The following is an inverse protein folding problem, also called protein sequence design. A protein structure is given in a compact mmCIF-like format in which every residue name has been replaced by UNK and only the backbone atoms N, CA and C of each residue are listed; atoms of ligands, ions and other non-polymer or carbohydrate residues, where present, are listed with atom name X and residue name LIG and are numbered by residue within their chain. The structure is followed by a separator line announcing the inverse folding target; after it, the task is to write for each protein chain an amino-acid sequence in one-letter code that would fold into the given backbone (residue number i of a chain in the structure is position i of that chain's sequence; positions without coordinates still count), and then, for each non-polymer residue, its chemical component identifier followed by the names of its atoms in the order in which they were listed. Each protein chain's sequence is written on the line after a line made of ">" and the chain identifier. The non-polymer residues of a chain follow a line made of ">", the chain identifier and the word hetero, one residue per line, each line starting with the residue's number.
data_IF_613495827602
#
_entry.id   IF_613495827602
#
_cell.length_a   1.000
_cell.length_b   1.000
_cell.length_c   1.000
_cell.angle_alpha   90.00
_cell.angle_beta   90.00
_cell.angle_gamma   90.00
#
_symmetry.space_group_name_H-M   'P 1'
#
loop_
_entity.id
_entity.type
_entity.pdbx_description
1 polymer ?
#
# COMPACT_ATOMS: atom_id res chain seq x y z
N UNK A 1 -8.97 14.45 -20.93
CA UNK A 1 -8.76 13.50 -21.10
C UNK A 1 -8.58 12.81 -19.80
N UNK A 2 -9.94 11.74 -18.82
CA UNK A 2 -9.69 11.64 -18.04
C UNK A 2 -8.48 10.83 -17.54
N UNK A 3 -7.25 11.04 -17.01
CA UNK A 3 -6.40 10.25 -16.31
C UNK A 3 -7.28 9.41 -15.37
N UNK A 4 -6.62 8.18 -15.59
CA UNK A 4 -7.13 6.71 -14.70
C UNK A 4 -6.16 6.74 -13.88
N UNK A 5 -6.89 6.46 -12.67
CA UNK A 5 -5.56 6.11 -11.56
C UNK A 5 -6.01 4.76 -11.10
N UNK A 6 -4.66 3.81 -11.52
CA UNK A 6 -4.59 2.39 -11.47
C UNK A 6 -4.07 2.33 -9.98
N UNK A 7 -4.82 1.43 -9.22
CA UNK A 7 -4.47 0.93 -7.72
C UNK A 7 -3.72 -0.19 -7.44
N UNK A 8 -2.76 -0.60 -7.30
CA UNK A 8 -2.31 -2.32 -7.48
C UNK A 8 -2.38 -2.65 -5.93
N UNK A 9 -3.72 -3.61 -5.82
CA UNK A 9 -3.95 -4.18 -4.25
C UNK A 9 -3.28 -5.24 -4.32
N UNK A 10 -2.62 -5.62 -2.76
CA UNK A 10 -1.55 -6.56 -2.63
C UNK A 10 -2.26 -7.27 -1.30
N UNK A 11 -1.80 -6.87 -0.50
CA UNK A 11 -2.18 -7.54 0.75
C UNK A 11 -3.01 -6.42 1.96
N UNK A 12 -3.09 -5.31 1.00
CA UNK A 12 -3.64 -4.21 1.92
C UNK A 12 -4.99 -4.15 1.48
N UNK A 13 -6.00 -4.91 1.91
CA UNK A 13 -7.51 -5.38 1.71
C UNK A 13 -7.89 -4.39 2.66
N UNK A 14 -8.29 -3.13 2.96
CA UNK A 14 -8.56 -2.08 3.66
C UNK A 14 -9.15 -0.81 3.03
N UNK A 15 -9.96 -0.34 3.17
CA UNK A 15 -10.27 1.45 2.37
C UNK A 15 -9.13 2.74 3.80
N UNK A 16 -9.68 2.30 4.87
CA UNK A 16 -8.85 3.49 5.73
C UNK A 16 -7.48 3.03 5.65
N UNK A 17 -7.08 4.54 5.97
CA UNK A 17 -5.22 4.36 6.31
C UNK A 17 -4.85 3.28 4.78
N UNK A 18 -5.60 3.35 3.85
CA UNK A 18 -4.74 2.85 2.53
C UNK A 18 -4.32 4.23 1.66
N UNK A 19 -2.84 4.78 2.12
CA UNK A 19 -2.51 5.89 1.18
C UNK A 19 -2.26 5.70 -0.02
N UNK A 20 -2.05 4.97 -1.08
CA UNK A 20 -2.15 4.58 -2.29
C UNK A 20 -3.75 4.80 -2.82
N UNK A 21 -4.84 4.54 -2.40
CA UNK A 21 -6.13 4.20 -2.65
C UNK A 21 -6.42 5.96 -2.56
N UNK A 22 -6.39 6.23 -1.46
CA UNK A 22 -6.54 7.79 -0.81
C UNK A 22 -5.70 9.01 -1.80
N UNK A 23 -4.56 8.70 -2.54
CA UNK A 23 -3.60 9.36 -3.32
C UNK A 23 -4.94 9.54 -4.84
N UNK A 24 -4.90 7.89 -5.02
CA UNK A 24 -5.40 8.04 -6.51
C UNK A 24 -6.84 8.78 -6.16
N UNK A 25 -7.54 8.42 -5.21
CA UNK A 25 -9.03 8.90 -5.28
C UNK A 25 -9.25 10.41 -5.12
N UNK A 26 -7.84 11.65 -4.84
CA UNK A 26 -7.77 12.57 -4.59
C UNK A 26 -7.13 13.09 -5.65
N UNK A 27 -6.86 12.66 -6.95
CA UNK A 27 -6.06 13.21 -8.11
C UNK A 27 -6.49 12.65 -9.21
N UNK A 28 -7.26 11.79 -9.51
CA UNK A 28 -8.01 10.82 -10.65
C UNK A 28 -9.32 11.26 -9.95
N UNK A 29 -10.05 11.14 -11.02
CA UNK A 29 -11.49 11.33 -11.48
C UNK A 29 -12.13 9.75 -11.62
N UNK A 30 -11.39 8.99 -12.43
CA UNK A 30 -11.70 7.51 -12.20
C UNK A 30 -11.06 6.77 -11.79
N UNK A 31 -10.96 5.94 -10.93
CA UNK A 31 -10.02 4.95 -9.99
C UNK A 31 -10.54 3.05 -9.96
N UNK A 32 -9.46 2.73 -10.51
CA UNK A 32 -9.63 1.35 -10.64
C UNK A 32 -8.95 0.74 -9.87
N UNK A 33 -9.47 0.08 -8.97
CA UNK A 33 -8.47 -1.10 -7.73
C UNK A 33 -8.08 -2.19 -8.35
N UNK A 34 -6.89 -2.60 -8.48
CA UNK A 34 -6.89 -4.38 -9.09
C UNK A 34 -6.06 -5.52 -7.77
N UNK A 35 -6.29 -6.43 -8.34
CA UNK A 35 -5.28 -7.66 -7.32
C UNK A 35 -4.92 -8.56 -8.47
N UNK A 36 -3.48 -8.52 -8.59
CA UNK A 36 -2.94 -9.67 -9.50
C UNK A 36 -3.03 -11.36 -8.64
N UNK A 37 -3.89 -12.27 -9.31
CA UNK A 37 -3.64 -13.06 -8.68
C UNK A 37 -2.39 -14.18 -9.46
N UNK A 38 -1.20 -14.69 -8.87
CA UNK A 38 -0.27 -14.74 -9.62
C UNK A 38 -0.30 -16.58 -9.41
N UNK A 39 -0.14 -17.42 -10.35
CA UNK A 39 -0.27 -18.54 -10.01
C UNK A 39 1.13 -19.20 -9.29
N UNK A 40 1.86 -18.70 -9.57
CA UNK A 40 2.96 -19.16 -8.45
C UNK A 40 3.48 -18.76 -7.01
N UNK A 41 2.63 -18.11 -6.98
CA UNK A 41 2.54 -17.54 -5.53
C UNK A 41 1.44 -18.21 -4.66
N UNK A 42 0.37 -18.31 -5.26
CA UNK A 42 -0.70 -18.63 -4.93
C UNK A 42 -1.10 -20.37 -5.17
N UNK A 43 -0.99 -20.72 -5.37
CA UNK A 43 -1.14 -22.34 -6.38
C UNK A 43 -0.65 -23.13 -5.02
N UNK A 44 0.13 -22.73 -4.31
CA UNK A 44 1.10 -23.40 -3.21
C UNK A 44 0.56 -23.05 -1.80
N UNK A 45 -0.35 -22.17 -1.90
CA UNK A 45 -1.09 -22.02 -0.26
C UNK A 45 -1.93 -22.62 -0.02
N UNK A 46 -1.70 -23.47 1.33
CA UNK A 46 -2.69 -23.84 1.67
C UNK A 46 -4.26 -23.62 1.23
N UNK A 47 -5.21 -24.50 1.26
CA UNK A 47 -6.94 -24.24 1.07
C UNK A 47 -7.32 -23.15 1.66
N UNK A 48 -7.45 -23.64 2.91
CA UNK A 48 -7.44 -22.57 4.02
C UNK A 48 -7.09 -20.98 3.49
N UNK A 49 -5.89 -20.50 2.99
CA UNK A 49 -5.07 -19.56 2.72
C UNK A 49 -6.00 -19.07 1.57
N UNK A 50 -6.08 -19.49 0.60
CA UNK A 50 -7.35 -19.58 -0.45
C UNK A 50 -8.20 -19.21 -0.22
N UNK A 51 -8.94 -19.68 0.51
CA UNK A 51 -10.51 -19.74 0.51
C UNK A 51 -10.72 -18.52 1.93
N UNK A 52 -9.68 -17.84 2.34
CA UNK A 52 -9.27 -16.44 3.37
C UNK A 52 -9.48 -15.55 2.01
N UNK A 53 -8.37 -15.11 1.14
CA UNK A 53 -7.90 -14.53 0.00
C UNK A 53 -9.28 -14.28 -0.47
N UNK A 54 -10.17 -15.34 -0.96
CA UNK A 54 -11.09 -15.07 -1.51
C UNK A 54 -12.36 -14.43 -0.91
N UNK A 55 -12.58 -14.62 0.37
CA UNK A 55 -13.16 -14.01 1.55
C UNK A 55 -13.02 -12.40 1.58
N UNK A 56 -11.73 -12.35 2.05
CA UNK A 56 -11.25 -10.90 1.98
C UNK A 56 -11.57 -10.02 0.55
N UNK A 57 -10.92 -10.87 -0.34
CA UNK A 57 -11.36 -10.12 -1.94
C UNK A 57 -12.63 -9.67 -2.33
N UNK A 58 -13.44 -11.08 -1.82
CA UNK A 58 -14.79 -10.77 -2.09
C UNK A 58 -15.87 -9.11 -1.18
N UNK A 59 -15.29 -9.29 0.07
CA UNK A 59 -15.25 -8.38 0.96
C UNK A 59 -14.86 -6.83 0.64
N UNK A 60 -13.87 -6.81 0.05
CA UNK A 60 -12.85 -5.46 -0.26
C UNK A 60 -13.29 -5.17 -1.25
N UNK A 61 -13.98 -5.90 -2.12
CA UNK A 61 -14.71 -5.29 -3.31
C UNK A 61 -15.81 -5.16 -2.86
N UNK A 62 -16.75 -5.21 -2.23
CA UNK A 62 -17.77 -4.74 -1.65
C UNK A 62 -18.01 -3.56 -1.19
N UNK A 63 -16.94 -3.04 -0.24
CA UNK A 63 -16.23 -2.40 0.34
C UNK A 63 -15.86 -1.38 -0.53
N UNK A 64 -15.02 -1.19 -1.39
CA UNK A 64 -14.70 -0.46 -2.45
C UNK A 64 -16.36 0.37 -3.26
N UNK A 65 -17.04 -0.63 -3.74
CA UNK A 65 -18.42 -0.31 -4.32
C UNK A 65 -18.85 0.64 -3.72
N UNK A 66 -18.74 0.85 -2.48
CA UNK A 66 -19.70 2.03 -1.27
C UNK A 66 -19.16 3.78 -2.26
N UNK A 67 -17.86 3.29 -2.73
CA UNK A 67 -16.88 4.42 -3.01
C UNK A 67 -16.79 4.65 -4.49
N UNK A 68 -17.93 3.67 -5.20
CA UNK A 68 -17.84 3.80 -6.79
C UNK A 68 -16.38 3.34 -7.38
N UNK A 69 -15.91 2.44 -6.64
CA UNK A 69 -14.69 1.67 -7.34
C UNK A 69 -14.87 0.49 -7.43
N UNK A 70 -14.11 0.00 -8.71
CA UNK A 70 -14.47 -1.52 -9.05
C UNK A 70 -12.88 -2.23 -8.79
N UNK A 71 -12.94 -3.14 -8.06
CA UNK A 71 -12.14 -4.00 -8.29
C UNK A 71 -12.04 -5.21 -9.27
N UNK A 72 -11.24 -4.84 -10.15
CA UNK A 72 -10.66 -5.75 -10.84
C UNK A 72 -9.64 -7.37 -10.04
N UNK A 73 -9.84 -8.54 -10.80
CA UNK A 73 -9.01 -9.83 -10.22
C UNK A 73 -8.30 -10.19 -11.66
N UNK A 74 -6.44 -9.77 -11.90
CA UNK A 74 -6.14 -10.45 -12.85
C UNK A 74 -5.23 -11.70 -13.07
N UNK A 75 -4.95 -12.35 -13.99
CA UNK A 75 -4.73 -13.25 -13.29
C UNK A 75 -3.10 -13.47 -14.13
N UNK A 76 -1.97 -13.72 -13.23
CA UNK A 76 -0.66 -13.73 -14.56
C UNK A 76 0.24 -13.24 -13.71
N UNK A 77 1.40 -13.39 -14.21
CA UNK A 77 2.79 -12.50 -13.76
C UNK A 77 2.85 -11.05 -13.60
N UNK A 78 3.15 -10.42 -12.43
CA UNK A 78 2.96 -9.12 -12.35
C UNK A 78 4.04 -8.28 -13.67
N UNK A 79 5.07 -9.51 -13.73
CA UNK A 79 5.88 -8.55 -15.04
C UNK A 79 4.82 -8.37 -16.22
N UNK A 80 4.41 -9.45 -16.79
CA UNK A 80 4.18 -9.87 -18.23
C UNK A 80 3.24 -8.96 -17.68
N UNK A 81 1.95 -8.26 -16.88
CA UNK A 81 0.83 -7.68 -16.80
C UNK A 81 1.03 -6.32 -16.89
N UNK A 82 2.48 -5.92 -16.60
CA UNK A 82 2.52 -4.65 -16.38
C UNK A 82 3.58 -4.22 -17.80
N UNK A 83 3.84 -5.34 -18.46
CA UNK A 83 4.72 -5.44 -19.68
C UNK A 83 4.00 -4.71 -20.75
N UNK A 84 2.67 -4.44 -20.79
CA UNK A 84 1.66 -4.69 -21.85
C UNK A 84 0.75 -3.40 -21.78
N UNK A 85 1.18 -2.26 -20.16
CA UNK A 85 0.69 -1.28 -19.94
C UNK A 85 1.92 -0.36 -21.07
N UNK A 86 1.07 0.83 -22.06
CA UNK A 86 1.98 1.44 -22.55
C UNK A 86 1.27 3.34 -22.29
N UNK A 87 2.07 3.96 -22.65
CA UNK A 87 2.29 5.43 -22.51
C UNK A 87 0.79 5.87 -22.76
N UNK A 88 0.29 5.76 -24.12
CA UNK A 88 -0.93 5.86 -24.57
C UNK A 88 -2.50 5.64 -24.23
N UNK A 89 -2.10 4.67 -22.94
CA UNK A 89 -3.24 4.29 -22.46
C UNK A 89 -3.40 5.88 -20.75
N UNK A 90 -2.79 6.78 -20.98
CA UNK A 90 -2.84 7.33 -20.20
C UNK A 90 -3.65 7.24 -18.36
N UNK A 91 -2.90 6.01 -17.94
CA UNK A 91 -2.91 5.85 -16.64
C UNK A 91 -1.47 6.56 -15.89
N UNK A 92 -1.96 6.42 -14.84
CA UNK A 92 -0.98 6.31 -13.28
C UNK A 92 -1.29 5.25 -12.45
N UNK A 93 -0.13 4.70 -11.74
CA UNK A 93 -0.08 3.46 -11.17
C UNK A 93 0.25 3.85 -9.61
N UNK A 94 -0.36 3.69 -8.58
CA UNK A 94 -0.29 3.52 -7.17
C UNK A 94 -0.15 2.34 -6.48
N UNK A 95 0.54 1.90 -5.14
CA UNK A 95 0.68 0.99 -4.22
C UNK A 95 0.83 1.37 -3.24
N UNK A 96 1.13 0.33 -2.40
CA UNK A 96 1.56 0.55 -1.04
C UNK A 96 2.86 -0.38 -0.98
N UNK A 97 3.80 -0.05 -0.27
CA UNK A 97 5.22 -1.00 -0.22
C UNK A 97 4.89 -2.33 0.50
N UNK A 98 5.49 -3.35 0.01
CA UNK A 98 5.35 -4.43 0.72
C UNK A 98 7.19 -4.68 1.01
N UNK A 99 7.63 -5.45 2.08
CA UNK A 99 8.99 -4.93 2.71
C UNK A 99 9.57 -6.57 2.92
N UNK A 100 8.92 -7.31 2.02
CA UNK A 100 9.89 -8.83 1.97
C UNK A 100 11.03 -8.42 0.66
N UNK A 101 11.85 -9.08 1.16
CA UNK A 101 13.04 -9.06 -0.22
C UNK A 101 12.85 -9.42 -1.20
N UNK A 102 11.88 -10.53 -1.72
CA UNK A 102 11.69 -11.12 -3.06
C UNK A 102 10.87 -9.98 -3.52
N UNK A 103 10.20 -9.50 -3.14
CA UNK A 103 8.70 -8.37 -3.63
C UNK A 103 9.47 -7.35 -4.19
N UNK A 104 10.80 -6.73 -2.96
CA UNK A 104 11.22 -5.60 -3.23
C UNK A 104 12.27 -5.91 -4.77
N UNK A 105 12.73 -6.96 -4.92
CA UNK A 105 14.09 -7.32 -6.09
C UNK A 105 12.67 -6.99 -7.05
N UNK A 106 11.62 -7.94 -6.91
CA UNK A 106 10.60 -7.91 -7.85
C UNK A 106 9.79 -6.29 -8.44
N UNK A 107 9.89 -5.42 -7.54
CA UNK A 107 9.01 -4.65 -7.12
C UNK A 107 10.45 -3.63 -8.03
N UNK A 108 11.56 -3.51 -7.74
CA UNK A 108 12.28 -2.94 -8.86
C UNK A 108 12.34 -3.20 -10.53
N UNK A 109 12.52 -4.53 -10.74
CA UNK A 109 11.99 -4.76 -12.13
C UNK A 109 10.86 -4.05 -12.95
N UNK A 110 9.48 -4.27 -11.52
CA UNK A 110 8.09 -3.32 -12.53
C UNK A 110 8.83 -2.18 -12.66
N UNK A 111 8.95 -1.19 -11.59
CA UNK A 111 9.84 0.34 -11.76
C UNK A 111 10.40 0.16 -13.15
N UNK A 112 11.22 -0.53 -13.15
CA UNK A 112 12.08 -0.22 -14.32
C UNK A 112 11.37 -0.24 -15.84
N UNK A 113 10.35 -1.11 -15.44
CA UNK A 113 9.39 -1.73 -16.99
C UNK A 113 8.18 -0.23 -17.02
N UNK A 114 8.27 0.86 -15.72
CA UNK A 114 7.36 1.70 -15.77
C UNK A 114 7.84 3.28 -16.58
N UNK A 115 9.68 3.09 -15.80
CA UNK A 115 10.02 4.06 -16.35
C UNK A 115 10.56 4.06 -18.20
N UNK A 116 10.94 2.42 -18.69
CA UNK A 116 11.02 2.14 -19.98
C UNK A 116 9.78 3.04 -21.19
N UNK A 117 8.56 2.83 -20.19
CA UNK A 117 7.50 2.55 -21.04
C UNK A 117 6.70 3.93 -20.49
N UNK A 118 7.23 4.88 -20.28
CA UNK A 118 6.53 6.55 -19.56
C UNK A 118 5.79 6.62 -18.98
N UNK A 119 5.14 5.48 -17.93
CA UNK A 119 4.03 5.19 -17.01
C UNK A 119 4.38 6.08 -15.81
N UNK A 120 3.48 6.66 -15.35
CA UNK A 120 3.23 7.88 -14.00
C UNK A 120 3.02 6.99 -12.84
N UNK A 121 3.80 6.47 -11.91
CA UNK A 121 3.61 5.49 -10.82
C UNK A 121 4.35 6.43 -9.59
N UNK A 122 3.75 5.72 -8.63
CA UNK A 122 3.76 6.43 -6.99
C UNK A 122 3.69 5.24 -6.07
N UNK A 123 4.61 4.66 -5.50
CA UNK A 123 4.14 3.81 -4.14
C UNK A 123 4.00 4.47 -2.58
N UNK A 124 3.88 4.19 -1.90
CA UNK A 124 3.21 4.73 -0.12
C UNK A 124 4.29 3.99 0.37
N UNK A 125 4.27 4.57 1.58
CA UNK A 125 4.19 3.28 3.38
C UNK A 125 3.24 2.58 3.24
N UNK A 126 4.26 0.87 3.51
CA UNK A 126 2.81 -0.10 3.60
C UNK A 126 2.45 0.19 4.51
N UNK A 127 2.82 -1.35 5.37
CA UNK A 127 2.60 -1.58 7.20
C UNK A 127 3.06 -1.76 7.66
N UNK A 128 4.58 -1.00 7.81
CA UNK A 128 5.22 -0.19 8.49
C UNK A 128 5.00 0.96 9.04
N UNK A 129 5.56 0.85 10.43
CA UNK A 129 5.75 2.89 10.79
C UNK A 129 6.38 3.20 10.20
N UNK A 130 8.28 3.27 10.40
CA UNK A 130 8.77 3.33 9.78
C UNK A 130 9.88 3.45 8.85
N UNK A 131 10.03 3.39 7.49
CA UNK A 131 10.75 3.14 6.90
C UNK A 131 12.30 2.94 7.51
N UNK A 132 13.22 1.68 7.16
CA UNK A 132 14.14 1.39 7.32
C UNK A 132 15.07 2.26 7.56
N UNK A 133 15.29 3.31 7.03
CA UNK A 133 16.45 4.67 6.77
C UNK A 133 15.49 5.80 7.66
N UNK A 134 14.46 5.95 7.73
CA UNK A 134 14.08 7.31 8.93
C UNK A 134 14.69 6.85 10.02
N UNK A 135 14.69 5.35 11.11
CA UNK A 135 15.39 5.57 12.10
C UNK A 135 16.41 4.86 11.73
N UNK A 136 18.05 5.65 12.12
CA UNK A 136 19.25 5.06 11.78
C UNK A 136 19.93 6.16 12.96
N UNK A 137 21.04 5.38 13.12
CA UNK A 137 22.23 6.28 14.25
C UNK A 137 22.83 7.58 13.16
N UNK A 138 23.25 7.98 14.03
CA UNK A 138 24.22 9.61 13.05
C UNK A 138 24.82 9.11 11.98
N UNK A 139 25.64 7.95 11.82
CA UNK A 139 26.69 7.08 11.12
C UNK A 139 25.40 6.74 9.73
N UNK A 140 24.26 7.02 9.83
CA UNK A 140 23.16 6.38 9.25
C UNK A 140 23.34 4.40 8.74
N UNK A 141 23.69 4.06 10.02
CA UNK A 141 23.39 2.38 9.83
C UNK A 141 22.66 2.13 10.58
N UNK A 142 22.02 0.89 10.61
CA UNK A 142 21.07 0.32 11.76
C UNK A 142 21.55 0.37 12.83
N UNK A 143 20.22 0.21 13.61
CA UNK A 143 20.69 -0.32 14.90
C UNK A 143 20.53 -1.70 15.48
N UNK A 144 21.63 -2.43 16.28
CA UNK A 144 21.35 -3.37 16.54
C UNK A 144 20.94 -3.55 17.89
N UNK A 145 20.64 -2.83 18.91
CA UNK A 145 19.98 -2.96 20.02
C UNK A 145 18.34 -2.36 19.96
N UNK A 146 17.49 -2.84 20.17
CA UNK A 146 16.29 -1.84 20.83
C UNK A 146 16.06 -0.84 21.31
N UNK A 147 16.41 -0.71 22.73
CA UNK A 147 16.88 0.73 23.21
C UNK A 147 17.01 1.98 22.77
N UNK A 148 18.42 1.46 22.48
CA UNK A 148 18.54 2.95 21.61
C UNK A 148 18.02 3.11 19.82
N UNK A 149 17.18 2.08 19.39
CA UNK A 149 16.26 2.08 18.19
C UNK A 149 15.37 2.47 18.82
N UNK A 150 14.19 2.45 19.77
CA UNK A 150 13.20 2.50 20.61
C UNK A 150 13.50 3.77 20.82
N UNK A 151 14.04 4.44 21.77
CA UNK A 151 14.79 6.08 21.82
C UNK A 151 14.30 7.01 20.80
N UNK A 152 14.78 6.85 19.85
CA UNK A 152 14.82 7.72 18.06
C UNK A 152 13.66 7.45 17.42
N UNK A 153 12.76 6.16 17.50
CA UNK A 153 11.75 6.17 17.03
C UNK A 153 10.68 6.93 17.55
N UNK A 154 10.35 6.88 18.95
CA UNK A 154 9.92 7.21 19.59
C UNK A 154 9.33 8.77 19.53
N UNK A 155 11.10 10.06 19.33
CA UNK A 155 10.84 10.88 18.95
C UNK A 155 10.30 11.04 17.59
N UNK A 156 10.65 10.57 16.60
CA UNK A 156 9.87 10.70 14.85
C UNK A 156 8.55 10.44 15.62
N UNK A 157 7.77 9.53 15.70
CA UNK A 157 6.59 8.89 16.10
C UNK A 157 5.54 10.18 16.83
N UNK A 158 6.35 10.42 18.25
CA UNK A 158 5.44 11.64 18.58
C UNK A 158 5.48 12.98 17.59
N UNK A 159 6.10 12.75 17.05
CA UNK A 159 6.54 14.24 16.19
C UNK A 159 5.45 13.99 15.13
N UNK A 160 4.87 12.73 14.56
CA UNK A 160 4.34 12.83 13.24
C UNK A 160 2.59 12.83 14.05
N UNK A 161 2.48 12.03 15.56
CA UNK A 161 0.86 12.85 15.90
C UNK A 161 0.74 13.56 16.49
N UNK A 162 1.50 14.58 16.73
CA UNK A 162 0.94 15.81 16.74
C UNK A 162 0.74 17.00 15.36
N UNK A 163 1.28 16.41 14.17
CA UNK A 163 0.90 17.17 13.24
C UNK A 163 -0.44 16.35 12.30
N UNK A 164 -1.06 15.31 12.73
CA UNK A 164 -2.09 15.21 12.21
C UNK A 164 -3.12 14.40 13.26
N UNK A 165 -3.61 15.31 14.30
CA UNK A 165 -4.77 14.66 15.12
C UNK A 165 -5.53 13.30 14.60
N UNK A 166 -5.58 12.13 14.80
CA UNK A 166 -6.62 11.51 14.39
C UNK A 166 -7.91 11.56 15.04
N UNK A 167 -9.29 11.31 14.28
CA UNK A 167 -10.82 11.69 14.69
C UNK A 167 -10.66 10.54 16.16
N UNK A 168 -9.62 9.52 15.92
CA UNK A 168 -9.59 8.42 17.47
C UNK A 168 -9.08 9.29 18.51
N UNK A 169 -8.75 10.32 18.61
CA UNK A 169 -7.58 10.89 19.48
C UNK A 169 -8.79 11.87 19.81
N UNK A 170 -9.77 12.44 19.17
CA UNK A 170 -10.24 13.45 19.61
C UNK A 170 -11.99 12.69 20.89
N UNK A 171 -12.06 11.14 20.57
CA UNK A 171 -12.50 10.26 21.19
C UNK A 171 -12.51 10.04 23.00
N UNK A 172 -10.73 10.16 22.88
CA UNK A 172 -10.35 9.50 24.01
C UNK A 172 -9.97 10.43 25.40
N UNK A 173 -10.07 11.75 24.94
CA UNK A 173 -10.03 12.98 25.35
C UNK A 173 -11.40 13.09 26.56
N UNK A 174 -12.48 12.48 26.95
CA UNK A 174 -13.87 12.69 27.19
C UNK A 174 -13.63 11.45 28.19
N UNK A 175 -12.61 11.21 29.12
CA UNK A 175 -13.08 10.76 30.46
C UNK A 175 -13.97 11.52 31.24
N UNK A 176 -15.28 11.21 31.59
CA UNK A 176 -15.71 12.34 32.60
C UNK A 176 -14.74 11.63 34.15
N UNK A 177 -13.95 12.69 34.76
CA UNK A 177 -13.08 12.94 35.96
C UNK A 177 -14.26 12.36 37.24
N UNK A 178 -14.28 11.16 37.50
CA UNK A 178 -15.26 10.67 38.79
C UNK A 178 -14.83 12.07 40.04
N UNK A 179 -15.91 12.61 40.27
CA UNK A 179 -15.95 12.99 41.87
C UNK A 179 -15.65 11.83 43.01
#
# INVERSE_FOLDING_TARGET
>A
MSDTGLVWIREDFRIENNAALSYATQNHENVIAFFIYNNNDYDNKREAQKWWLSKSLENFKKDLLNYQINLQILKGDELNIFSKIKKNDNVSIYWNKIYEPDVIAKGKKIRDIFIKNNINYKYFKGNILNEFQEVTKNDKTPFKVFTPFWRTAEKIYFCLLYTSPSPRDLSTSRMPSSA
#
